data_IF_988851591377
#
_entry.id   IF_988851591377
#
_cell.length_a   1.000
_cell.length_b   1.000
_cell.length_c   1.000
_cell.angle_alpha   90.00
_cell.angle_beta   90.00
_cell.angle_gamma   90.00
#
_symmetry.space_group_name_H-M   'P 1'
#
loop_
_entity.id
_entity.type
_entity.pdbx_description
1 polymer ?
#
# COMPACT_ATOMS: atom_id res chain seq x y z
N UNK A 1 -12.41 -21.92 12.18
CA UNK A 1 -11.58 -21.43 12.25
C UNK A 1 -10.18 -21.78 11.26
N UNK A 2 -10.31 -21.08 9.70
CA UNK A 2 -9.39 -21.04 8.76
C UNK A 2 -8.62 -20.29 8.96
N UNK A 3 -7.17 -20.92 8.73
CA UNK A 3 -5.76 -20.26 8.80
C UNK A 3 -5.76 -20.16 7.35
N UNK A 4 -5.66 -18.96 6.68
CA UNK A 4 -5.12 -19.28 5.55
C UNK A 4 -4.02 -18.91 5.69
N UNK A 5 -3.38 -20.08 5.34
CA UNK A 5 -1.69 -20.63 4.97
C UNK A 5 -1.48 -20.03 3.85
N UNK A 6 -0.11 -19.19 3.60
CA UNK A 6 0.42 -18.29 2.85
C UNK A 6 1.49 -19.39 2.06
N UNK A 7 1.45 -19.64 1.39
CA UNK A 7 2.37 -20.95 0.52
C UNK A 7 3.13 -19.67 -0.03
N UNK A 8 4.43 -20.90 0.13
CA UNK A 8 5.65 -20.29 -0.50
C UNK A 8 5.66 -20.58 -1.89
N UNK A 9 5.55 -18.95 -2.50
CA UNK A 9 5.20 -19.69 -4.39
C UNK A 9 6.90 -19.38 -4.94
N UNK A 10 8.27 -20.02 -5.63
CA UNK A 10 9.10 -19.54 -5.99
C UNK A 10 8.28 -19.57 -7.64
N UNK A 11 9.04 -18.09 -7.98
CA UNK A 11 8.88 -17.87 -9.30
C UNK A 11 8.59 -16.35 -9.34
N UNK A 12 9.24 -15.56 -8.97
CA UNK A 12 9.66 -14.04 -9.78
C UNK A 12 10.73 -13.18 -9.32
N UNK A 13 12.04 -12.93 -10.76
CA UNK A 13 12.86 -12.19 -10.58
C UNK A 13 12.37 -10.67 -10.41
N UNK A 14 13.02 -9.98 -9.84
CA UNK A 14 13.09 -8.44 -9.10
C UNK A 14 12.45 -8.13 -7.93
N UNK A 15 12.28 -8.87 -6.83
CA UNK A 15 11.89 -8.48 -5.85
C UNK A 15 12.80 -8.91 -4.93
N UNK A 16 13.64 -7.37 -4.68
CA UNK A 16 14.52 -7.86 -3.56
C UNK A 16 14.40 -6.44 -2.27
N UNK A 17 13.50 -5.29 -2.30
CA UNK A 17 13.57 -4.15 -1.13
C UNK A 17 12.31 -4.16 -1.15
N UNK A 18 10.92 -4.55 -0.68
CA UNK A 18 9.96 -4.61 -0.13
C UNK A 18 9.49 -5.64 0.92
N UNK A 19 9.99 -6.94 0.87
CA UNK A 19 9.77 -7.81 1.96
C UNK A 19 10.42 -7.82 2.99
N UNK A 20 11.34 -7.03 3.22
CA UNK A 20 11.87 -7.09 4.53
C UNK A 20 11.05 -6.32 5.29
N UNK A 21 10.51 -5.38 4.85
CA UNK A 21 9.22 -4.61 6.29
C UNK A 21 7.98 -5.28 6.31
N UNK A 22 7.71 -5.89 5.47
CA UNK A 22 6.45 -7.01 6.06
C UNK A 22 6.69 -8.02 6.56
N UNK A 23 7.84 -8.47 7.08
CA UNK A 23 8.13 -9.37 7.62
C UNK A 23 7.84 -8.94 9.37
N UNK A 24 8.76 -7.83 9.09
CA UNK A 24 8.86 -6.65 10.42
C UNK A 24 7.59 -6.66 11.08
N UNK A 25 6.59 -6.16 10.01
CA UNK A 25 5.03 -5.73 10.55
C UNK A 25 4.30 -7.06 11.32
N UNK A 26 4.58 -7.96 10.62
CA UNK A 26 3.90 -9.30 10.94
C UNK A 26 4.60 -10.33 11.95
N UNK A 27 5.93 -9.31 12.60
CA UNK A 27 6.56 -9.97 13.86
C UNK A 27 6.19 -9.39 14.99
N UNK A 28 5.56 -7.86 14.69
CA UNK A 28 5.16 -7.14 15.36
C UNK A 28 3.86 -6.93 16.02
N UNK A 29 2.99 -8.25 15.48
CA UNK A 29 2.02 -8.22 15.99
C UNK A 29 1.05 -7.12 15.08
N UNK A 30 1.19 -6.48 13.83
CA UNK A 30 0.97 -5.47 12.91
C UNK A 30 0.12 -6.74 11.89
N UNK A 31 -1.09 -6.36 11.28
CA UNK A 31 -1.39 -7.42 10.28
C UNK A 31 -2.07 -6.10 8.70
N UNK A 32 -1.18 -6.62 7.83
CA UNK A 32 -1.02 -5.56 6.57
C UNK A 32 -2.35 -6.19 5.58
N UNK A 33 -3.06 -5.49 5.76
CA UNK A 33 -4.37 -5.32 4.87
C UNK A 33 -4.11 -5.68 3.43
N UNK A 34 -3.39 -4.81 2.48
CA UNK A 34 -2.77 -5.40 1.48
C UNK A 34 -1.30 -4.33 1.33
N UNK A 35 -0.98 -4.59 0.20
CA UNK A 35 0.67 -4.25 -0.52
C UNK A 35 0.61 -3.81 -1.94
N UNK A 36 0.37 -2.42 -2.15
CA UNK A 36 0.40 -1.72 -3.63
C UNK A 36 1.88 -0.91 -3.79
N UNK A 37 1.99 -1.18 -5.17
CA UNK A 37 3.57 -0.65 -5.47
C UNK A 37 2.98 0.32 -6.07
N UNK A 38 3.69 1.39 -6.11
CA UNK A 38 3.30 2.72 -7.03
C UNK A 38 4.64 2.31 -8.23
N UNK A 39 3.97 2.53 -9.63
CA UNK A 39 4.63 2.71 -10.50
C UNK A 39 6.06 3.77 -10.66
N UNK A 40 7.25 3.19 -11.48
CA UNK A 40 8.24 4.60 -10.97
C UNK A 40 8.13 5.36 -12.16
N UNK A 41 7.14 5.10 -13.40
CA UNK A 41 6.52 5.88 -14.33
C UNK A 41 5.28 5.86 -14.46
N UNK A 42 4.55 6.92 -13.32
CA UNK A 42 3.04 6.77 -13.36
C UNK A 42 2.21 7.07 -14.67
N UNK A 43 1.74 6.79 -15.08
CA UNK A 43 0.71 7.39 -16.19
C UNK A 43 -0.14 8.44 -15.48
N UNK A 44 -0.88 9.44 -15.64
CA UNK A 44 -2.24 10.64 -15.70
C UNK A 44 -2.93 9.21 -15.55
N UNK A 45 -3.51 9.31 -13.99
CA UNK A 45 -4.78 8.93 -13.36
C UNK A 45 -4.14 7.62 -12.73
N UNK A 46 -2.80 6.82 -12.82
CA UNK A 46 -2.70 5.61 -11.93
C UNK A 46 -2.90 6.05 -10.25
N UNK A 47 -2.38 7.37 -9.88
CA UNK A 47 -2.41 7.15 -8.34
C UNK A 47 -4.09 6.97 -7.78
N UNK A 48 -4.78 7.87 -9.06
CA UNK A 48 -6.50 7.43 -8.38
C UNK A 48 -6.61 6.02 -8.43
N UNK A 49 -6.01 5.19 -9.54
CA UNK A 49 -5.80 3.42 -8.81
C UNK A 49 -5.58 3.55 -8.16
N UNK A 50 -4.69 3.84 -7.25
CA UNK A 50 -3.51 3.17 -5.90
C UNK A 50 -4.93 3.82 -5.15
N UNK A 51 -5.25 5.01 -5.05
CA UNK A 51 -6.24 5.09 -3.61
C UNK A 51 -7.68 3.97 -3.91
N UNK A 52 -8.14 4.26 -4.97
CA UNK A 52 -9.18 3.08 -5.18
C UNK A 52 -8.82 1.45 -5.00
N UNK A 53 -7.91 1.39 -5.22
CA UNK A 53 -7.21 -0.05 -4.48
C UNK A 53 -7.25 -0.10 -2.54
N UNK A 54 -6.85 0.99 -2.34
CA UNK A 54 -6.91 1.15 -1.18
C UNK A 54 -8.23 1.15 -0.08
N UNK A 55 -8.96 1.70 -0.75
CA UNK A 55 -10.33 1.72 -0.53
C UNK A 55 -11.49 0.16 -1.03
N UNK A 56 -10.76 -0.59 -1.80
CA UNK A 56 -11.02 -2.37 -1.29
C UNK A 56 -10.87 -2.94 -0.13
N UNK A 57 -10.25 -2.40 0.64
CA UNK A 57 -10.34 -2.86 1.72
C UNK A 57 -10.39 -1.59 2.79
N UNK A 58 -11.35 -0.95 2.77
CA UNK A 58 -11.99 -0.01 3.96
C UNK A 58 -11.77 0.17 4.79
N UNK A 59 -12.07 -1.12 5.29
CA UNK A 59 -11.36 -1.94 6.92
C UNK A 59 -10.29 -1.05 7.64
N UNK A 60 -9.01 -1.08 6.75
CA UNK A 60 -8.14 -0.42 6.91
C UNK A 60 -7.76 1.02 7.15
N UNK A 61 -7.57 1.60 8.11
CA UNK A 61 -7.52 2.89 8.50
C UNK A 61 -6.11 3.06 8.12
N UNK A 62 -5.36 2.44 8.17
CA UNK A 62 -3.65 3.15 8.15
C UNK A 62 -3.29 2.81 6.89
N UNK A 63 -2.20 3.75 6.34
CA UNK A 63 -1.77 3.27 5.06
C UNK A 63 -0.09 4.09 5.30
N UNK A 64 0.72 2.94 5.16
CA UNK A 64 2.03 3.16 5.46
C UNK A 64 2.72 3.30 3.86
N UNK A 65 3.29 4.39 3.70
CA UNK A 65 3.95 4.94 2.35
C UNK A 65 5.30 5.08 1.98
N UNK A 66 6.26 3.95 1.46
CA UNK A 66 7.40 4.54 1.60
C UNK A 66 7.83 5.19 -0.46
N UNK A 67 8.40 5.95 -0.43
CA UNK A 67 7.94 6.47 -1.47
C UNK A 67 8.38 8.28 -1.77
N UNK A 68 9.07 8.54 -2.61
CA UNK A 68 9.52 9.68 -2.81
C UNK A 68 8.52 10.87 -2.70
N UNK A 69 8.92 12.43 -2.22
CA UNK A 69 8.03 13.44 -1.58
C UNK A 69 7.09 13.14 -2.40
N UNK A 70 7.04 13.69 -4.17
CA UNK A 70 6.29 13.92 -5.11
C UNK A 70 5.09 13.02 -5.59
N UNK A 71 5.88 11.51 -5.29
CA UNK A 71 4.70 10.39 -5.43
C UNK A 71 3.64 10.77 -4.34
N UNK A 72 4.35 10.98 -2.90
CA UNK A 72 3.27 10.90 -1.90
C UNK A 72 2.36 11.84 -1.81
N UNK A 73 2.73 13.33 -2.32
CA UNK A 73 1.57 14.46 -2.56
C UNK A 73 1.11 13.91 -3.45
N UNK A 74 1.44 12.90 -4.90
CA UNK A 74 0.40 12.78 -5.74
C UNK A 74 -0.64 11.72 -4.95
N UNK A 75 -0.15 11.42 -4.50
CA UNK A 75 -1.29 9.81 -3.65
C UNK A 75 -2.24 10.77 -2.65
N UNK A 76 -1.75 11.83 -2.00
CA UNK A 76 -2.46 12.28 -1.10
C UNK A 76 -3.65 13.54 -1.96
N UNK A 77 -3.42 14.46 -3.15
CA UNK A 77 -4.15 14.68 -3.95
C UNK A 77 -5.13 14.24 -4.32
N UNK A 78 -4.73 12.60 -4.87
CA UNK A 78 -5.82 11.71 -5.36
C UNK A 78 -6.61 11.12 -4.30
N UNK A 79 -6.19 11.06 -3.21
CA UNK A 79 -7.15 10.75 -2.02
C UNK A 79 -8.36 12.05 -1.80
N UNK A 80 -7.45 13.25 -1.72
CA UNK A 80 -8.04 14.42 -1.46
C UNK A 80 -9.38 14.64 -2.45
N UNK A 81 -9.09 14.44 -3.33
CA UNK A 81 -10.33 14.67 -5.30
C UNK A 81 -10.94 13.42 -5.06
N UNK A 82 -10.51 12.31 -4.46
CA UNK A 82 -11.94 11.14 -4.30
C UNK A 82 -12.24 11.61 -2.88
N UNK A 83 -12.45 12.64 -2.10
CA UNK A 83 -13.28 12.90 -0.73
C UNK A 83 -12.83 11.77 -0.09
N UNK A 84 -11.27 11.31 -0.07
CA UNK A 84 -11.23 10.76 1.56
C UNK A 84 -10.23 11.29 2.47
N UNK A 85 -10.37 12.24 2.11
CA UNK A 85 -9.90 13.09 3.66
C UNK A 85 -10.36 12.84 4.89
N UNK A 86 -9.73 12.56 5.68
CA UNK A 86 -10.08 12.01 7.43
C UNK A 86 -10.40 10.20 7.16
N UNK A 87 -10.63 9.45 6.11
CA UNK A 87 -10.78 8.17 5.89
C UNK A 87 -9.21 7.45 6.61
N UNK A 88 -8.33 7.58 5.90
CA UNK A 88 -7.47 7.57 5.73
C UNK A 88 -6.23 7.94 7.10
N UNK A 89 -5.72 7.62 7.70
CA UNK A 89 -4.08 7.77 8.09
C UNK A 89 -3.30 7.72 7.35
N UNK A 90 -2.24 8.47 7.12
CA UNK A 90 -0.96 8.22 5.94
C UNK A 90 0.14 8.84 6.81
N UNK A 91 1.36 7.39 6.79
CA UNK A 91 2.49 7.50 7.64
C UNK A 91 3.28 7.87 6.28
N UNK A 92 4.30 8.19 6.50
CA UNK A 92 5.46 8.07 5.00
C UNK A 92 6.73 8.60 5.60
N UNK A 93 7.55 8.06 4.79
CA UNK A 93 8.80 8.53 5.23
C UNK A 93 9.76 8.49 3.55
#
# INVERSE_FOLDING_TARGET
MERAAWTRSSRYPEKQHYQHTCNFFCTGGLCIAQSIKIPREPRPGEFDKIVKRLMETSNARGVIIFANEDDIKRVLQAAKRANLTGHFLFVGS
#
